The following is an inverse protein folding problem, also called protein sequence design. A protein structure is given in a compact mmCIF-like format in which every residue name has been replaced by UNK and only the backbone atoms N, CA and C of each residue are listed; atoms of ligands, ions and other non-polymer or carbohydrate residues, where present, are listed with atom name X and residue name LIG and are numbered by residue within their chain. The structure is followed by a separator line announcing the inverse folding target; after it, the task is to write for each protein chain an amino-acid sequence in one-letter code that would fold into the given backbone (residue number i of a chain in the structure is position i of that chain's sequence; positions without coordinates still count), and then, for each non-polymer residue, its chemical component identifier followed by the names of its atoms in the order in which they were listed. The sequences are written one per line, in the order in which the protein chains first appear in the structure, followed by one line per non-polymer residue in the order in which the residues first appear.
data_IF_802976029951
#
_entry.id   IF_802976029951
#
_cell.length_a   1.000
_cell.length_b   1.000
_cell.length_c   1.000
_cell.angle_alpha   90.00
_cell.angle_beta   90.00
_cell.angle_gamma   90.00
#
_symmetry.space_group_name_H-M   'P 1'
#
loop_
_entity.id
_entity.type
_entity.pdbx_description
1 polymer ?
#
# COMPACT_ATOMS: atom_id res chain seq x y z
N UNK A 1 18.50 2.71 -9.16
CA UNK A 1 18.99 3.00 -7.64
C UNK A 1 17.29 3.07 -7.14
N UNK A 2 16.83 3.33 -7.03
CA UNK A 2 14.99 4.16 -6.49
C UNK A 2 14.19 2.80 -6.66
N UNK A 3 14.65 1.79 -7.70
CA UNK A 3 13.67 0.75 -7.96
C UNK A 3 14.47 -0.42 -6.83
N UNK A 4 15.83 -0.40 -6.73
CA UNK A 4 16.69 -1.40 -5.67
C UNK A 4 15.98 -1.15 -4.04
N UNK A 5 15.70 0.47 -3.40
CA UNK A 5 15.19 1.30 -2.60
C UNK A 5 13.33 0.36 -2.09
N UNK A 6 13.10 0.76 -3.49
CA UNK A 6 11.54 0.38 -3.36
C UNK A 6 11.38 -0.94 -3.44
N UNK A 7 12.31 -2.25 -3.73
CA UNK A 7 12.19 -3.50 -3.74
C UNK A 7 12.64 -3.89 -2.60
N UNK A 8 13.69 -3.61 -1.52
CA UNK A 8 14.76 -3.69 -0.57
C UNK A 8 13.62 -2.76 1.02
N UNK A 9 12.78 -1.97 0.56
CA UNK A 9 11.56 -1.33 1.60
C UNK A 9 10.53 -2.64 1.67
N UNK A 10 10.07 -2.93 0.48
CA UNK A 10 9.25 -3.73 0.37
C UNK A 10 9.83 -5.37 1.09
N UNK A 11 9.92 -5.28 2.47
CA UNK A 11 10.37 -6.28 3.16
C UNK A 11 9.23 -7.67 2.94
N UNK A 12 7.87 -7.17 2.74
CA UNK A 12 7.03 -7.84 3.04
C UNK A 12 6.94 -9.20 2.01
N UNK A 13 6.92 -10.51 2.22
CA UNK A 13 7.17 -11.83 1.19
C UNK A 13 6.26 -11.89 0.41
N UNK A 14 5.25 -11.11 -0.06
CA UNK A 14 3.89 -11.25 -0.94
C UNK A 14 3.98 -9.98 -1.93
N UNK A 15 4.94 -9.47 -2.15
CA UNK A 15 5.21 -7.96 -3.24
C UNK A 15 4.98 -9.03 -4.29
N UNK A 16 4.29 -8.48 -5.53
CA UNK A 16 3.94 -8.91 -7.20
C UNK A 16 4.93 -8.23 -7.86
N UNK A 17 4.19 -7.07 -7.77
CA UNK A 17 4.85 -6.19 -9.01
C UNK A 17 5.69 -4.38 -8.56
N UNK A 18 6.74 -3.70 -9.16
CA UNK A 18 6.68 -2.71 -9.03
C UNK A 18 6.67 -1.78 -10.20
N UNK A 19 5.75 -0.76 -10.13
CA UNK A 19 5.58 0.16 -11.29
C UNK A 19 6.10 1.83 -10.82
N UNK A 20 7.73 2.35 -11.29
CA UNK A 20 8.09 3.35 -11.32
C UNK A 20 8.17 4.16 -12.09
N UNK A 21 7.38 5.09 -12.40
CA UNK A 21 7.07 6.61 -13.45
C UNK A 21 7.77 7.77 -12.64
N UNK A 22 9.17 8.25 -13.33
CA UNK A 22 9.92 9.21 -13.62
C UNK A 22 8.79 10.32 -13.95
N UNK A 23 8.60 11.55 -12.97
CA UNK A 23 8.49 13.07 -13.81
C UNK A 23 9.56 13.59 -14.00
N UNK A 24 9.45 13.78 -15.49
CA UNK A 24 10.75 14.31 -16.13
C UNK A 24 11.34 15.20 -15.81
N UNK A 25 10.52 16.12 -15.35
CA UNK A 25 11.00 17.71 -15.02
C UNK A 25 11.24 18.32 -13.63
N UNK A 26 11.09 17.16 -12.78
CA UNK A 26 11.30 17.54 -11.26
C UNK A 26 12.43 16.30 -10.61
N UNK A 27 13.11 15.72 -11.90
CA UNK A 27 13.98 14.02 -11.06
C UNK A 27 12.92 13.65 -9.96
N UNK A 28 11.66 13.54 -10.02
CA UNK A 28 10.51 13.10 -8.99
C UNK A 28 10.26 11.64 -9.50
N UNK A 29 9.57 11.11 -8.31
CA UNK A 29 9.17 9.53 -8.96
C UNK A 29 7.72 9.22 -8.03
N UNK A 30 6.75 9.00 -9.33
CA UNK A 30 5.54 8.35 -8.20
C UNK A 30 5.85 6.88 -8.47
N UNK A 31 5.58 5.91 -7.58
CA UNK A 31 5.88 4.84 -7.10
C UNK A 31 4.27 4.31 -7.00
N UNK A 32 4.38 2.82 -7.66
CA UNK A 32 2.97 1.93 -7.27
C UNK A 32 3.65 0.40 -6.82
N UNK A 33 3.10 0.33 -5.78
CA UNK A 33 3.58 -1.32 -5.04
C UNK A 33 2.67 -1.98 -5.17
N UNK A 34 2.55 -2.95 -5.68
CA UNK A 34 1.49 -4.46 -6.22
C UNK A 34 1.86 -5.54 -4.77
N UNK A 35 0.73 -6.00 -3.93
CA UNK A 35 1.09 -6.83 -3.10
C UNK A 35 -0.06 -7.92 -3.79
N UNK A 36 0.33 -9.44 -3.03
CA UNK A 36 -0.29 -10.21 -3.17
C UNK A 36 -0.70 -10.38 -1.72
N UNK A 37 -2.55 -10.45 -1.20
CA UNK A 37 -3.09 -10.82 0.12
C UNK A 37 -2.89 -12.55 0.21
N UNK A 38 -2.47 -12.72 1.70
CA UNK A 38 -2.42 -13.78 1.88
C UNK A 38 -3.90 -14.41 3.10
N UNK A 39 -3.99 -15.29 2.67
CA UNK A 39 -5.54 -15.89 2.64
C UNK A 39 -6.01 -16.75 3.71
N UNK A 40 -4.64 -16.76 4.71
CA UNK A 40 -4.58 -17.38 6.58
C UNK A 40 -5.21 -16.78 7.63
N UNK A 41 -5.88 -15.29 7.48
CA UNK A 41 -6.13 -14.75 8.87
C UNK A 41 -7.34 -14.51 8.63
N UNK A 42 -8.28 -14.26 9.93
CA UNK A 42 -9.69 -13.38 10.15
C UNK A 42 -9.54 -12.18 9.41
N UNK A 43 -10.57 -11.71 8.45
CA UNK A 43 -11.02 -10.00 8.30
C UNK A 43 -10.14 -9.31 8.51
N UNK A 44 -10.16 -9.20 9.64
CA UNK A 44 -10.26 -8.05 10.87
C UNK A 44 -8.67 -7.84 10.87
N UNK A 45 -7.79 -9.55 11.01
CA UNK A 45 -6.22 -9.64 10.95
C UNK A 45 -5.96 -8.93 9.52
N UNK A 46 -6.48 -9.46 8.25
CA UNK A 46 -5.88 -9.41 7.19
C UNK A 46 -6.01 -7.88 7.08
N UNK A 47 -7.11 -7.17 7.16
CA UNK A 47 -7.09 -5.43 6.98
C UNK A 47 -6.15 -5.10 8.26
N UNK A 48 -5.98 -5.22 9.03
CA UNK A 48 -4.95 -4.98 9.82
C UNK A 48 -3.60 -5.27 8.94
N UNK A 49 -3.15 -6.29 9.24
CA UNK A 49 -1.99 -6.60 7.86
C UNK A 49 -2.12 -5.50 6.97
N UNK A 50 -2.86 -5.22 6.16
CA UNK A 50 -2.70 -4.18 5.04
C UNK A 50 -2.38 -2.74 5.41
N UNK A 51 -2.80 -2.68 6.65
CA UNK A 51 -2.33 -1.17 6.81
C UNK A 51 -0.95 -1.06 7.86
N UNK A 52 -0.47 -2.04 8.30
CA UNK A 52 0.60 -2.28 8.59
C UNK A 52 1.82 -2.37 7.42
N UNK A 53 1.56 -3.05 6.35
CA UNK A 53 2.46 -2.97 4.96
C UNK A 53 2.16 -2.08 4.33
N UNK A 54 0.99 -0.97 4.30
CA UNK A 54 1.03 0.07 3.63
C UNK A 54 2.04 1.06 4.46
N UNK A 55 2.15 0.92 5.75
CA UNK A 55 2.21 1.76 6.78
C UNK A 55 3.97 1.95 6.56
N UNK A 56 4.79 0.78 6.79
CA UNK A 56 5.61 0.21 6.64
C UNK A 56 6.51 0.43 5.27
N UNK A 57 6.13 0.28 3.94
CA UNK A 57 6.69 0.58 2.68
C UNK A 57 6.42 2.32 2.70
N UNK A 58 5.72 2.85 3.20
CA UNK A 58 5.44 4.34 2.94
C UNK A 58 7.16 4.99 4.03
N UNK A 59 6.60 4.31 4.85
CA UNK A 59 7.90 4.76 6.01
C UNK A 59 9.35 4.56 5.15
N UNK A 60 9.28 3.51 4.60
CA UNK A 60 10.78 2.72 4.26
C UNK A 60 11.22 3.88 3.21
N UNK A 61 10.01 4.16 2.09
CA UNK A 61 9.99 4.81 1.07
C UNK A 61 10.63 6.29 0.93
N UNK A 62 9.94 7.05 2.22
CA UNK A 62 10.37 8.26 2.20
C UNK A 62 11.07 8.76 3.46
N UNK A 63 11.53 8.05 3.98
CA UNK A 63 12.73 8.18 4.88
C UNK A 63 14.26 7.22 4.53
N UNK A 64 14.08 6.66 2.71
CA UNK A 64 14.86 6.48 2.35
C UNK A 64 15.94 7.38 1.82
N UNK A 65 17.51 7.33 1.57
CA UNK A 65 18.39 8.44 0.87
C UNK A 65 17.51 8.80 -0.13
N UNK A 66 16.71 8.23 -1.09
CA UNK A 66 16.38 8.63 -2.30
C UNK A 66 14.68 9.38 -2.32
N UNK A 67 14.10 8.93 -1.04
CA UNK A 67 12.81 9.47 -0.28
C UNK A 67 12.62 10.85 -0.78
N UNK A 68 13.86 11.77 -0.73
CA UNK A 68 13.88 13.52 -1.01
C UNK A 68 13.04 13.72 -2.67
N UNK A 69 13.50 12.34 -3.77
CA UNK A 69 12.97 12.71 -4.75
C UNK A 69 11.60 11.96 -5.14
N UNK A 70 11.00 11.10 -4.19
CA UNK A 70 9.59 10.60 -4.26
C UNK A 70 8.50 11.43 -3.88
N UNK A 71 7.63 11.54 -5.09
CA UNK A 71 6.50 13.01 -4.83
C UNK A 71 5.24 11.98 -4.52
N UNK A 72 5.00 10.89 -5.00
CA UNK A 72 3.64 10.42 -5.06
C UNK A 72 3.81 8.69 -4.21
N UNK A 73 3.25 8.17 -3.75
CA UNK A 73 3.48 6.63 -3.58
C UNK A 73 1.83 6.28 -3.15
N UNK A 74 1.65 5.05 -4.17
CA UNK A 74 0.50 4.32 -4.15
C UNK A 74 0.69 2.81 -4.16
N UNK A 75 -0.28 2.44 -2.96
CA UNK A 75 0.15 1.24 -2.87
C UNK A 75 -1.54 0.59 -2.86
N UNK A 76 -1.47 -0.59 -3.57
CA UNK A 76 -2.34 -1.60 -3.76
C UNK A 76 -2.43 -2.82 -3.40
N UNK A 77 -2.77 -3.62 -3.07
CA UNK A 77 -3.24 -4.72 -2.49
C UNK A 77 -4.24 -5.41 -3.69
N UNK A 78 -3.59 -6.83 -3.85
CA UNK A 78 -4.49 -7.63 -4.83
C UNK A 78 -4.65 -8.70 -4.13
N UNK A 79 -5.70 -9.52 -4.40
CA UNK A 79 -6.14 -11.02 -3.75
C UNK A 79 -6.75 -11.65 -4.94
N UNK A 80 -6.67 -12.67 -4.72
CA UNK A 80 -7.57 -13.64 -5.75
C UNK A 80 -9.00 -13.82 -5.24
N UNK A 81 -10.28 -13.32 -5.69
CA UNK A 81 -11.43 -13.59 -5.39
C UNK A 81 -12.27 -14.59 -6.00
N UNK A 82 -12.75 -15.32 -5.97
CA UNK A 82 -13.95 -16.25 -6.43
C UNK A 82 -15.21 -15.14 -6.91
N UNK A 83 -15.85 -15.32 -8.21
CA UNK A 83 -17.10 -15.38 -7.96
C UNK A 83 -18.37 -16.48 -7.35
N UNK A 84 -18.72 -15.54 -6.60
CA UNK A 84 -19.68 -16.45 -5.26
C UNK A 84 -20.83 -17.05 -6.99
N UNK A 85 -21.11 -16.13 -7.72
CA UNK A 85 -22.33 -16.86 -8.56
C UNK A 85 -21.79 -17.55 -10.04
N UNK A 86 -21.00 -17.35 -10.21
CA UNK A 86 -20.24 -17.91 -11.35
C UNK A 86 -19.23 -19.17 -11.18
N UNK A 87 -17.89 -18.86 -9.90
CA UNK A 87 -16.66 -19.70 -9.82
C UNK A 87 -15.47 -19.35 -10.31
N UNK A 88 -16.07 -18.55 -10.88
CA UNK A 88 -14.50 -17.56 -12.03
C UNK A 88 -13.85 -17.10 -10.73
N UNK A 89 -12.76 -17.16 -10.77
CA UNK A 89 -11.57 -16.72 -10.41
C UNK A 89 -11.57 -15.45 -11.29
N UNK A 90 -11.02 -14.01 -10.82
CA UNK A 90 -10.46 -13.24 -10.88
C UNK A 90 -9.36 -12.58 -9.61
N UNK A 91 -8.06 -11.54 -10.27
CA UNK A 91 -7.93 -10.68 -9.11
C UNK A 91 -8.41 -9.19 -9.14
N UNK A 92 -8.62 -8.80 -8.09
CA UNK A 92 -8.89 -7.30 -7.52
C UNK A 92 -8.39 -6.45 -6.94
N UNK A 93 -8.30 -5.44 -6.86
CA UNK A 93 -7.94 -4.55 -5.79
C UNK A 93 -8.72 -4.31 -4.68
N UNK A 94 -8.37 -4.92 -3.44
CA UNK A 94 -9.20 -5.27 -2.36
C UNK A 94 -8.80 -3.83 -1.00
N UNK A 95 -8.06 -3.13 -1.11
CA UNK A 95 -7.41 -2.27 -0.40
C UNK A 95 -5.92 -1.53 -0.87
N UNK A 96 -6.78 0.05 -1.28
CA UNK A 96 -5.31 0.86 -1.95
C UNK A 96 -5.07 1.85 -0.83
N UNK A 97 -4.07 2.59 -0.88
CA UNK A 97 -3.81 4.17 -0.20
C UNK A 97 -2.59 4.48 -0.99
N UNK A 98 -3.11 5.96 -0.97
CA UNK A 98 -2.08 6.86 -1.80
C UNK A 98 -1.56 7.59 -0.43
N UNK A 99 -0.02 8.41 -0.81
CA UNK A 99 0.43 9.21 0.00
C UNK A 99 0.95 10.27 -0.77
N UNK A 100 0.75 11.74 -0.17
CA UNK A 100 2.24 12.44 -1.28
C UNK A 100 2.82 12.67 -0.28
N UNK A 101 4.42 13.40 -0.70
CA UNK A 101 5.47 13.41 -0.21
C UNK A 101 5.15 14.84 0.95
N UNK A 102 3.96 15.97 0.45
CA UNK A 102 3.21 16.99 1.33
C UNK A 102 2.95 16.14 2.30
N UNK A 103 1.73 15.25 2.77
CA UNK A 103 1.39 14.31 3.51
C UNK A 103 2.79 13.92 4.57
N UNK A 104 3.65 12.99 3.42
CA UNK A 104 4.79 11.97 4.05
C UNK A 104 5.60 13.09 5.31
N UNK A 105 5.73 14.66 4.91
CA UNK A 105 6.29 15.06 5.32
C UNK A 105 5.95 15.94 6.94
N UNK A 106 4.57 15.59 6.72
CA UNK A 106 3.42 15.33 8.13
C UNK A 106 3.53 14.86 9.15
N UNK A 107 4.35 13.88 9.05
CA UNK A 107 4.30 12.27 9.34
C UNK A 107 5.25 12.47 10.52
N UNK A 108 5.17 11.84 11.53
CA UNK A 108 5.84 11.56 12.80
C UNK A 108 6.34 10.16 12.56
N UNK A 109 7.19 9.82 11.40
CA UNK A 109 7.34 8.15 11.18
C UNK A 109 8.15 7.52 12.20
N UNK A 110 9.26 8.03 13.28
CA UNK A 110 9.57 7.53 14.25
C UNK A 110 8.28 7.00 15.40
N UNK A 111 7.25 7.92 15.28
CA UNK A 111 5.52 7.57 15.99
C UNK A 111 4.63 6.78 15.52
N UNK A 112 5.30 5.76 14.45
CA UNK A 112 3.72 5.33 13.35
C UNK A 112 2.91 4.45 14.19
N UNK A 113 3.26 4.04 15.53
CA UNK A 113 1.81 2.93 16.09
C UNK A 113 1.17 3.70 16.60
N UNK A 114 0.95 5.02 16.58
CA UNK A 114 -0.22 5.93 17.54
C UNK A 114 -0.89 6.71 16.31
N UNK A 115 -0.06 6.37 15.15
CA UNK A 115 -0.86 7.54 13.18
C UNK A 115 -1.91 6.26 13.02
N UNK A 116 -2.72 6.66 12.63
CA UNK A 116 -3.84 5.66 11.75
C UNK A 116 -3.94 6.68 9.59
N UNK A 117 -2.70 5.49 9.71
CA UNK A 117 -2.10 5.66 8.19
C UNK A 117 -3.05 5.81 7.11
N UNK A 118 -4.32 5.33 6.96
CA UNK A 118 -4.87 5.53 6.18
C UNK A 118 -6.04 7.08 6.60
N UNK A 119 -5.66 8.12 7.86
CA UNK A 119 -6.28 9.44 8.05
C UNK A 119 -5.13 10.22 7.30
N UNK A 120 -3.77 9.42 7.17
CA UNK A 120 -2.88 10.05 6.56
C UNK A 120 -2.70 10.19 5.07
N UNK A 121 -3.36 9.26 4.57
CA UNK A 121 -3.04 8.78 3.38
C UNK A 121 -3.83 9.95 2.48
N UNK A 122 -3.59 10.15 1.16
CA UNK A 122 -4.41 11.39 0.51
C UNK A 122 -5.56 10.86 -0.37
N UNK A 123 -5.22 9.29 -0.69
CA UNK A 123 -6.38 8.37 -1.31
C UNK A 123 -6.48 7.37 -0.48
N UNK A 124 -8.19 6.71 -0.75
CA UNK A 124 -7.74 5.28 0.45
C UNK A 124 -9.23 4.39 -0.57
N UNK A 125 -8.59 3.32 -1.29
CA UNK A 125 -10.33 2.52 -1.06
C UNK A 125 -10.09 1.37 -1.05
N UNK A 126 -11.09 0.72 -0.85
CA UNK A 126 -11.63 -0.33 0.06
C UNK A 126 -12.57 -1.24 -0.68
N UNK A 127 -12.34 -2.52 -1.10
CA UNK A 127 -13.69 -2.84 -1.94
C UNK A 127 -14.36 -2.91 -1.11
N UNK A 128 -15.89 -3.64 -1.84
CA UNK A 128 -17.22 -3.67 -1.08
C UNK A 128 -16.95 -4.80 -0.36
N UNK A 129 -16.51 -6.07 -1.52
CA UNK A 129 -16.87 -7.11 -0.82
C UNK A 129 -15.89 -7.14 1.01
N UNK A 130 -14.64 -6.14 1.24
CA UNK A 130 -13.70 -6.40 2.34
C UNK A 130 -14.80 -5.42 3.15
N UNK A 131 -15.34 -4.64 3.15
CA UNK A 131 -15.78 -3.47 3.52
C UNK A 131 -17.07 -4.38 4.35
N UNK A 132 -17.68 -5.39 3.48
CA UNK A 132 -19.09 -6.12 4.08
C UNK A 132 -18.47 -7.40 5.08
N UNK A 133 -17.35 -7.14 4.94
CA UNK A 133 -16.92 -8.48 6.02
C UNK A 133 -16.63 -7.76 7.15
N UNK A 134 -16.07 -7.05 6.99
CA UNK A 134 -15.51 -5.57 8.23
C UNK A 134 -16.75 -4.87 9.13
N UNK A 135 -18.30 -5.30 8.26
CA UNK A 135 -19.24 -4.80 8.75
C UNK A 135 -20.44 -5.46 9.29
N UNK A 136 -19.72 -7.13 9.28
CA UNK A 136 -20.43 -8.31 9.83
C UNK A 136 -20.18 -8.48 11.54
N UNK A 137 -19.86 -7.29 12.27
CA UNK A 137 -19.79 -7.11 13.30
C UNK A 137 -20.54 -6.53 14.39
#
# INVERSE_FOLDING_TARGET
EITEIAKKVTTHADYRDITITKIVDADRYNIVLFFNGKDNLTTNMVYKGYKFACSDAFKGLYTSPMGAKINDVKISIYTGMVNSQTGAESEAVIYMLAMTRERANQMHWDNIGAVDIEQAATERFIHPALKKELQKK
#
